data_IF_175894287796
#
_entry.id   IF_175894287796
#
_cell.length_a   1.000
_cell.length_b   1.000
_cell.length_c   1.000
_cell.angle_alpha   90.00
_cell.angle_beta   90.00
_cell.angle_gamma   90.00
#
_symmetry.space_group_name_H-M   'P 1'
#
loop_
_entity.id
_entity.type
_entity.pdbx_description
1 polymer ?
#
# COMPACT_ATOMS: atom_id res chain seq x y z
N UNK A 1 21.46 -5.71 7.08
CA UNK A 1 20.26 -6.68 7.67
C UNK A 1 18.69 -6.69 6.88
N UNK A 2 18.22 -7.81 6.86
CA UNK A 2 16.70 -8.01 6.81
C UNK A 2 15.88 -7.59 7.68
N UNK A 3 15.03 -6.71 7.11
CA UNK A 3 13.95 -6.44 8.61
C UNK A 3 14.68 -4.97 9.03
N UNK A 4 16.11 -3.71 8.06
CA UNK A 4 15.82 -2.92 8.96
C UNK A 4 15.84 -2.20 7.55
N UNK A 5 15.38 -0.70 7.58
CA UNK A 5 15.05 0.17 7.03
C UNK A 5 15.90 0.30 6.06
N UNK A 6 17.18 0.36 6.25
CA UNK A 6 18.60 0.35 5.05
C UNK A 6 18.04 -0.66 4.39
N UNK A 7 17.74 -2.09 4.61
CA UNK A 7 17.84 -3.16 4.10
C UNK A 7 16.43 -3.17 3.56
N UNK A 8 15.13 -2.34 3.88
CA UNK A 8 14.15 -2.46 3.05
C UNK A 8 13.96 -1.55 1.71
N UNK A 9 15.21 -0.46 1.68
CA UNK A 9 14.98 0.58 0.45
C UNK A 9 16.32 -0.30 -0.45
N UNK A 10 17.25 -0.82 0.09
CA UNK A 10 18.10 -1.10 -0.96
C UNK A 10 17.03 -2.54 -1.73
N UNK A 11 16.51 -3.61 -0.89
CA UNK A 11 15.89 -4.31 -1.41
C UNK A 11 14.69 -3.88 -2.92
N UNK A 12 13.96 -2.57 -2.50
CA UNK A 12 13.14 -1.82 -3.14
C UNK A 12 14.16 -1.26 -4.48
N UNK A 13 15.40 -0.85 -4.61
CA UNK A 13 15.80 -0.39 -5.68
C UNK A 13 16.41 -1.73 -6.66
N UNK A 14 16.43 -2.81 -5.72
CA UNK A 14 16.83 -4.20 -6.93
C UNK A 14 15.80 -4.11 -7.04
N UNK A 15 14.68 -4.61 -6.23
CA UNK A 15 13.42 -4.84 -7.20
C UNK A 15 12.87 -4.03 -8.43
N UNK A 16 13.10 -2.71 -8.07
CA UNK A 16 13.07 -1.85 -9.41
C UNK A 16 13.92 -2.32 -10.53
N UNK A 17 15.08 -2.15 -10.12
CA UNK A 17 15.78 -2.53 -11.38
C UNK A 17 16.01 -3.54 -11.88
N UNK A 18 15.51 -5.02 -11.19
CA UNK A 18 14.95 -6.19 -11.63
C UNK A 18 13.36 -6.33 -12.48
N UNK A 19 12.72 -5.77 -12.26
CA UNK A 19 11.40 -5.88 -12.48
C UNK A 19 10.81 -4.57 -13.17
N UNK A 20 11.76 -3.45 -13.39
CA UNK A 20 11.43 -1.87 -13.78
C UNK A 20 10.65 -1.13 -13.24
N UNK A 21 10.23 -0.01 -13.36
CA UNK A 21 9.67 1.53 -12.19
C UNK A 21 8.54 0.42 -12.04
N UNK A 22 7.98 -0.33 -12.87
CA UNK A 22 6.29 -0.60 -12.50
C UNK A 22 6.30 -1.95 -11.70
N UNK A 23 6.71 -2.27 -11.33
CA UNK A 23 6.61 -3.30 -10.52
C UNK A 23 5.67 -3.78 -9.43
N UNK A 24 5.92 -2.58 -8.53
CA UNK A 24 4.89 -2.06 -7.56
C UNK A 24 3.53 -1.89 -7.90
N UNK A 25 3.08 -1.46 -9.29
CA UNK A 25 2.04 -1.06 -9.71
C UNK A 25 1.47 -1.88 -10.05
N UNK A 26 2.07 -2.87 -10.63
CA UNK A 26 1.66 -3.92 -11.38
C UNK A 26 0.82 -5.02 -10.49
N UNK A 27 1.85 -5.44 -8.92
CA UNK A 27 1.63 -5.95 -8.36
C UNK A 27 0.76 -5.85 -7.59
N UNK A 28 0.35 -4.39 -7.17
CA UNK A 28 -0.83 -3.71 -6.67
C UNK A 28 -2.23 -3.65 -7.30
N UNK A 29 -1.83 -4.06 -8.56
CA UNK A 29 -3.04 -3.69 -9.61
C UNK A 29 -3.72 -5.22 -9.26
N UNK A 30 -2.91 -6.09 -9.29
CA UNK A 30 -3.15 -7.52 -9.08
C UNK A 30 -3.67 -7.87 -8.23
N UNK A 31 -3.02 -7.48 -7.47
CA UNK A 31 -3.87 -7.82 -5.53
C UNK A 31 -4.76 -7.29 -5.53
N UNK A 32 -5.41 -5.90 -6.07
CA UNK A 32 -6.47 -5.37 -5.84
C UNK A 32 -7.72 -5.72 -6.45
N UNK A 33 -7.31 -6.30 -7.63
CA UNK A 33 -8.42 -7.36 -8.56
C UNK A 33 -8.61 -8.61 -8.01
N UNK A 34 -8.21 -9.07 -7.00
CA UNK A 34 -7.74 -10.34 -6.86
C UNK A 34 -8.70 -10.12 -5.36
N UNK A 35 -8.46 -9.04 -4.62
CA UNK A 35 -9.41 -8.65 -3.05
C UNK A 35 -10.92 -8.83 -3.32
N UNK A 36 -11.67 -9.94 -2.13
CA UNK A 36 -13.26 -9.35 -2.26
C UNK A 36 -13.41 -8.96 -1.07
N UNK A 37 -13.02 -7.80 -0.95
CA UNK A 37 -13.55 -7.50 0.64
C UNK A 37 -14.27 -6.40 0.35
N UNK A 38 -13.45 -5.34 -1.47
CA UNK A 38 -14.25 -4.31 -1.98
C UNK A 38 -12.87 -3.28 -1.19
N UNK A 39 -12.28 -2.91 -2.24
CA UNK A 39 -11.28 -1.56 -2.22
C UNK A 39 -11.94 -0.53 -1.50
N UNK A 40 -11.23 0.39 -1.21
CA UNK A 40 -11.70 2.30 -1.21
C UNK A 40 -12.41 2.67 -2.41
N UNK A 41 -12.11 2.05 -3.45
CA UNK A 41 -12.94 2.47 -5.21
C UNK A 41 -14.12 1.66 -4.97
N UNK A 42 -14.46 0.74 -4.18
CA UNK A 42 -15.48 0.02 -3.85
C UNK A 42 -16.77 0.95 -3.90
N UNK A 43 -17.32 2.13 -4.94
CA UNK A 43 -18.32 3.05 -4.67
C UNK A 43 -18.88 3.50 -3.08
N UNK A 44 -19.63 3.51 -2.44
CA UNK A 44 -20.45 4.13 -1.40
C UNK A 44 -19.44 3.28 0.07
N UNK A 45 -19.56 2.03 0.09
CA UNK A 45 -19.01 1.26 0.76
C UNK A 45 -17.50 1.24 0.88
N UNK A 46 -16.63 1.65 -0.13
CA UNK A 46 -15.59 1.78 -0.67
C UNK A 46 -14.90 2.85 0.29
N UNK A 47 -16.07 4.12 -0.27
CA UNK A 47 -15.35 5.50 0.54
C UNK A 47 -15.64 5.83 1.95
N UNK A 48 -16.66 4.77 2.44
CA UNK A 48 -16.65 5.19 3.68
C UNK A 48 -16.11 4.09 4.24
N UNK A 49 -15.25 3.30 4.01
CA UNK A 49 -14.45 2.20 4.01
C UNK A 49 -13.01 3.19 4.68
N UNK A 50 -12.68 4.37 2.96
CA UNK A 50 -11.47 5.07 3.28
C UNK A 50 -11.71 5.87 4.19
N UNK A 51 -12.46 6.50 4.50
CA UNK A 51 -12.86 7.81 5.98
C UNK A 51 -12.76 7.32 7.01
N UNK A 52 -13.04 5.88 7.26
CA UNK A 52 -12.78 5.21 8.59
C UNK A 52 -11.26 4.94 8.89
N UNK A 53 -10.53 4.54 7.90
CA UNK A 53 -9.31 4.05 8.27
C UNK A 53 -8.22 5.74 8.29
N UNK A 54 -8.98 6.62 7.42
CA UNK A 54 -8.05 7.70 7.04
C UNK A 54 -8.13 8.60 8.00
N UNK A 55 -9.48 8.34 9.09
CA UNK A 55 -9.47 9.09 10.21
C UNK A 55 -8.50 8.65 11.52
N UNK A 56 -8.84 7.10 11.82
CA UNK A 56 -7.77 6.36 12.63
C UNK A 56 -6.03 6.59 12.35
N UNK A 57 -6.36 6.58 10.87
CA UNK A 57 -4.40 6.56 10.43
C UNK A 57 -4.22 8.32 11.11
N UNK A 58 -5.05 9.51 10.25
CA UNK A 58 -4.48 10.88 11.04
C UNK A 58 -4.22 10.76 12.46
N UNK A 59 -5.64 9.92 13.22
CA UNK A 59 -5.49 10.33 14.55
C UNK A 59 -4.12 9.52 15.20
N UNK A 60 -3.76 8.18 15.02
CA UNK A 60 -2.10 8.29 15.27
C UNK A 60 -1.01 8.73 14.87
N UNK A 61 -1.07 9.36 13.38
CA UNK A 61 0.05 9.86 13.07
C UNK A 61 0.37 11.65 13.71
N UNK A 62 -0.94 11.34 13.89
CA UNK A 62 -0.77 12.87 14.99
C UNK A 62 0.36 13.04 16.13
N UNK A 63 1.57 13.18 15.92
CA UNK A 63 2.50 12.79 17.14
C UNK A 63 1.63 14.03 18.20
N UNK A 64 1.36 13.72 19.47
CA UNK A 64 1.60 13.67 20.95
C UNK A 64 3.20 14.26 20.98
#
# INVERSE_FOLDING_TARGET
MAGTAKGGRLAAQQNKKKYGSDFYSKIGRKGGQMGHTGGFAAGEEGRKRASEFGAVGGSKSRRS
#
